data_IF_443105101499
#
_entry.id   IF_443105101499
#
_cell.length_a   1.000
_cell.length_b   1.000
_cell.length_c   1.000
_cell.angle_alpha   90.00
_cell.angle_beta   90.00
_cell.angle_gamma   90.00
#
_symmetry.space_group_name_H-M   'P 1'
#
loop_
_entity.id
_entity.type
_entity.pdbx_description
1 polymer ?
#
# COMPACT_ATOMS: atom_id res chain seq x y z
N UNK A 1 10.20 -14.40 10.49
CA UNK A 1 9.66 -14.30 9.32
C UNK A 1 10.16 -15.05 8.05
N UNK A 2 9.21 -15.86 7.36
CA UNK A 2 9.39 -16.80 6.57
C UNK A 2 9.91 -16.53 4.91
N UNK A 3 9.76 -15.32 4.61
CA UNK A 3 10.20 -14.81 3.37
C UNK A 3 11.58 -14.93 2.30
N UNK A 4 11.64 -15.37 1.38
CA UNK A 4 13.29 -15.03 0.56
C UNK A 4 12.99 -13.95 -0.55
N UNK A 5 13.39 -13.58 -0.59
CA UNK A 5 13.55 -11.61 -1.07
C UNK A 5 13.41 -11.93 -2.12
N UNK A 6 15.28 -12.76 -2.92
CA UNK A 6 15.46 -13.17 -4.35
C UNK A 6 13.95 -13.86 -5.26
N UNK A 7 13.64 -14.60 -4.43
CA UNK A 7 12.03 -15.44 -5.02
C UNK A 7 11.06 -14.32 -5.50
N UNK A 8 10.89 -13.49 -4.59
CA UNK A 8 9.85 -12.52 -4.78
C UNK A 8 10.17 -11.29 -6.06
N UNK A 9 11.45 -11.25 -5.89
CA UNK A 9 12.32 -10.10 -7.19
C UNK A 9 12.24 -11.16 -8.58
N UNK A 10 12.41 -11.98 -8.30
CA UNK A 10 12.37 -13.30 -9.17
C UNK A 10 11.15 -13.37 -10.24
N UNK A 11 10.14 -13.46 -9.31
CA UNK A 11 8.73 -13.60 -9.52
C UNK A 11 8.13 -11.76 -10.24
N UNK A 12 8.52 -10.86 -9.49
CA UNK A 12 8.15 -9.61 -10.36
C UNK A 12 8.78 -9.57 -11.76
N UNK A 13 10.33 -9.76 -11.72
CA UNK A 13 10.60 -9.73 -13.12
C UNK A 13 9.89 -10.78 -14.32
N UNK A 14 9.62 -12.02 -13.49
CA UNK A 14 8.69 -12.73 -14.16
C UNK A 14 7.55 -12.11 -15.24
N UNK A 15 6.51 -11.97 -13.90
CA UNK A 15 5.47 -10.67 -14.40
C UNK A 15 5.38 -9.86 -14.95
N UNK A 16 6.40 -9.11 -15.14
CA UNK A 16 6.67 -7.28 -16.01
C UNK A 16 7.01 -8.06 -17.62
N UNK A 17 8.26 -9.55 -17.39
CA UNK A 17 8.09 -10.01 -18.62
C UNK A 17 7.15 -10.33 -19.66
N UNK A 18 6.03 -11.31 -18.64
CA UNK A 18 4.82 -11.13 -19.46
C UNK A 18 3.55 -10.27 -19.75
N UNK A 19 4.28 -8.80 -19.92
CA UNK A 19 3.74 -8.26 -19.97
C UNK A 19 2.79 -7.82 -18.74
N UNK A 20 2.41 -8.52 -17.73
CA UNK A 20 1.48 -7.86 -16.52
C UNK A 20 1.95 -6.88 -15.65
N UNK A 21 0.73 -6.18 -15.39
CA UNK A 21 1.12 -4.87 -15.03
C UNK A 21 0.93 -5.46 -13.25
N UNK A 22 2.32 -4.59 -12.83
CA UNK A 22 2.75 -4.87 -11.15
C UNK A 22 2.31 -3.35 -10.54
N UNK A 23 1.64 -4.09 -9.16
CA UNK A 23 1.16 -2.93 -7.96
C UNK A 23 1.64 -3.52 -6.61
N UNK A 24 2.40 -2.86 -6.13
CA UNK A 24 3.32 -3.00 -4.84
C UNK A 24 2.22 -2.63 -3.83
N UNK A 25 1.75 -3.26 -2.72
CA UNK A 25 1.15 -2.85 -1.67
C UNK A 25 1.86 -3.01 -0.29
N UNK A 26 2.12 -2.04 0.33
CA UNK A 26 2.89 -2.28 1.82
C UNK A 26 2.30 -1.28 2.86
N UNK A 27 2.22 -2.51 3.46
CA UNK A 27 1.56 -1.72 5.59
C UNK A 27 2.53 -1.04 5.97
N UNK A 28 2.17 0.52 6.28
CA UNK A 28 3.38 1.31 6.89
C UNK A 28 2.92 1.16 8.00
N UNK A 29 4.45 0.88 8.61
CA UNK A 29 4.86 0.68 9.92
C UNK A 29 5.64 1.77 10.58
N UNK A 30 5.40 2.82 11.89
CA UNK A 30 6.02 3.64 12.34
C UNK A 30 7.41 3.25 13.18
N UNK A 31 8.77 3.41 12.61
CA UNK A 31 9.75 2.93 13.20
C UNK A 31 10.22 1.72 12.76
N UNK A 32 9.72 1.61 11.89
CA UNK A 32 10.14 0.05 11.15
C UNK A 32 10.26 0.22 9.51
N UNK A 33 9.46 0.37 8.73
CA UNK A 33 9.69 0.94 7.21
C UNK A 33 8.97 2.14 6.98
N UNK A 34 8.59 3.19 7.50
CA UNK A 34 8.00 4.47 7.39
C UNK A 34 9.59 5.40 6.66
N UNK A 35 10.49 5.01 7.30
CA UNK A 35 11.78 5.71 6.34
C UNK A 35 12.44 5.36 4.89
N UNK A 36 11.80 3.81 5.00
CA UNK A 36 12.23 3.37 3.30
C UNK A 36 11.30 3.25 2.77
N UNK A 37 10.00 3.69 2.76
CA UNK A 37 8.85 4.45 1.85
C UNK A 37 9.32 4.78 0.79
N UNK A 38 10.16 6.08 1.06
CA UNK A 38 10.21 6.95 0.12
C UNK A 38 10.85 6.26 -1.18
N UNK A 39 12.29 5.45 -0.57
CA UNK A 39 12.96 4.23 -1.43
C UNK A 39 11.98 3.30 -2.29
N UNK A 40 11.55 2.98 -1.51
CA UNK A 40 10.16 2.06 -2.28
C UNK A 40 9.38 2.48 -3.41
N UNK A 41 9.23 4.19 -3.65
CA UNK A 41 8.03 4.58 -4.04
C UNK A 41 9.49 4.87 -5.19
N UNK A 42 10.14 5.34 -5.35
CA UNK A 42 11.82 5.44 -6.38
C UNK A 42 11.64 4.20 -6.97
N UNK A 43 11.77 3.25 -6.37
CA UNK A 43 11.74 1.83 -7.31
C UNK A 43 11.11 1.21 -7.31
N UNK A 44 9.61 1.34 -7.19
CA UNK A 44 8.22 0.81 -8.05
C UNK A 44 8.36 1.79 -8.62
N UNK A 45 8.41 3.05 -8.89
CA UNK A 45 8.07 3.81 -10.11
C UNK A 45 9.06 3.65 -11.57
N UNK A 46 10.42 3.92 -10.84
CA UNK A 46 11.35 3.58 -12.33
C UNK A 46 11.41 2.00 -12.83
N UNK A 47 10.43 0.93 -12.27
CA UNK A 47 9.98 0.04 -13.04
C UNK A 47 8.75 -0.06 -13.66
N UNK A 48 8.16 0.93 -13.66
CA UNK A 48 6.79 1.20 -13.90
C UNK A 48 5.42 0.86 -13.18
N UNK A 49 5.88 0.56 -11.80
CA UNK A 49 5.03 -0.14 -11.10
C UNK A 49 4.51 0.89 -9.78
N UNK A 50 2.90 0.47 -9.94
CA UNK A 50 2.48 1.53 -8.55
C UNK A 50 2.96 1.05 -7.03
N UNK A 51 2.63 2.08 -6.24
CA UNK A 51 2.59 1.49 -5.36
C UNK A 51 1.41 2.16 -4.11
N UNK A 52 1.05 1.22 -3.34
CA UNK A 52 0.30 1.92 -2.43
C UNK A 52 0.54 1.27 -1.26
N UNK A 53 -0.03 2.26 -0.49
CA UNK A 53 0.48 2.05 1.23
C UNK A 53 -0.48 2.33 1.99
N UNK A 54 -0.42 0.88 3.00
CA UNK A 54 -1.93 0.92 3.39
C UNK A 54 -1.62 1.08 5.15
N UNK A 55 -2.24 2.37 6.02
CA UNK A 55 -2.77 2.24 7.47
C UNK A 55 -2.64 0.77 8.04
N UNK A 56 -1.90 0.95 9.41
CA UNK A 56 -2.01 -0.52 10.03
C UNK A 56 -3.27 -0.22 10.76
N UNK A 57 -4.07 -1.50 10.82
CA UNK A 57 -5.16 -1.54 11.66
C UNK A 57 -4.69 -2.35 12.99
N UNK A 58 -4.73 -2.10 14.16
CA UNK A 58 -4.46 -2.52 15.54
C UNK A 58 -5.70 -3.15 15.62
N UNK A 59 -6.09 -4.67 15.35
CA UNK A 59 -7.29 -5.13 14.84
C UNK A 59 -7.12 -6.80 15.21
N UNK A 60 -7.46 -7.96 16.41
CA UNK A 60 -7.16 -9.08 16.86
C UNK A 60 -6.81 -9.62 18.16
N UNK A 61 -6.61 -10.35 18.90
CA UNK A 61 -5.75 -10.62 20.04
C UNK A 61 -4.53 -11.05 19.48
N UNK A 62 -3.38 -9.50 19.86
CA UNK A 62 -2.35 -9.54 19.27
C UNK A 62 -1.11 -9.48 20.79
N UNK A 63 -0.54 -11.13 20.78
CA UNK A 63 1.09 -10.84 22.11
C UNK A 63 1.45 -10.15 22.34
N UNK A 64 1.91 -8.71 21.19
CA UNK A 64 2.17 -7.49 21.37
C UNK A 64 1.93 -6.35 20.88
N UNK A 65 2.27 -5.12 22.13
CA UNK A 65 1.55 -3.96 21.60
C UNK A 65 1.92 -3.35 20.23
N UNK A 66 0.79 -3.76 19.15
CA UNK A 66 0.73 -2.80 17.97
C UNK A 66 0.41 -1.58 17.81
N UNK A 67 -0.26 -0.98 18.94
CA UNK A 67 -0.41 0.25 18.88
C UNK A 67 0.36 1.22 19.09
N UNK A 68 1.87 0.99 18.96
CA UNK A 68 2.80 1.54 19.42
C UNK A 68 3.59 1.56 17.90
N UNK A 69 2.84 0.63 17.06
CA UNK A 69 3.43 0.58 15.71
C UNK A 69 2.86 1.34 14.65
N UNK A 70 1.20 1.75 15.36
CA UNK A 70 0.48 2.59 14.13
C UNK A 70 1.04 4.26 14.11
N UNK A 71 0.63 3.95 12.60
CA UNK A 71 1.28 5.65 11.90
C UNK A 71 -0.08 5.84 10.49
N UNK A 72 -0.34 6.56 11.50
CA UNK A 72 -1.39 7.31 10.78
C UNK A 72 -0.81 7.84 8.95
N UNK A 73 -1.53 7.52 8.17
CA UNK A 73 -1.02 7.49 6.55
C UNK A 73 -1.19 9.32 6.50
N UNK A 74 -1.62 10.15 7.21
CA UNK A 74 -1.42 11.58 6.44
C UNK A 74 -0.01 11.91 7.70
N UNK A 75 0.44 11.85 8.22
CA UNK A 75 1.76 11.64 8.82
C UNK A 75 2.93 11.42 7.91
N UNK A 76 2.27 9.91 7.37
CA UNK A 76 3.38 9.60 6.15
C UNK A 76 3.17 10.37 4.89
N UNK A 77 2.41 11.10 4.61
CA UNK A 77 1.25 12.00 3.32
C UNK A 77 2.44 12.84 3.62
N UNK A 78 2.66 13.88 4.90
CA UNK A 78 3.15 15.30 5.09
C UNK A 78 4.86 15.06 4.79
N UNK A 79 5.30 13.77 4.89
CA UNK A 79 6.42 13.25 5.32
C UNK A 79 6.99 12.79 3.88
N UNK A 80 6.42 12.21 2.97
CA UNK A 80 7.08 11.99 1.80
C UNK A 80 6.66 14.00 1.06
N UNK A 81 5.74 14.56 1.41
CA UNK A 81 5.73 15.86 0.59
C UNK A 81 7.02 17.10 0.99
N UNK A 82 7.79 16.25 2.09
CA UNK A 82 9.09 17.26 1.76
C UNK A 82 9.90 16.84 0.97
N UNK A 83 9.83 15.62 0.19
CA UNK A 83 10.51 15.14 -0.78
C UNK A 83 10.23 14.94 -2.36
N UNK A 84 8.54 14.98 -2.07
CA UNK A 84 7.77 14.50 -3.30
C UNK A 84 6.91 15.56 -4.02
N UNK A 85 6.39 16.22 -5.21
CA UNK A 85 5.16 16.77 -5.22
C UNK A 85 4.12 15.86 -5.50
N UNK A 86 3.40 15.87 -4.76
CA UNK A 86 1.76 15.50 -4.79
C UNK A 86 1.07 15.75 -5.24
N UNK A 87 0.37 15.49 -6.17
CA UNK A 87 -1.48 16.05 -6.91
C UNK A 87 -2.65 15.07 -6.59
N UNK A 88 -3.05 15.24 -5.92
CA UNK A 88 -4.44 14.02 -5.89
C UNK A 88 -5.17 14.40 -7.11
N UNK A 89 -5.23 12.83 -7.91
CA UNK A 89 -6.25 12.69 -8.78
C UNK A 89 -7.35 12.09 -8.38
N UNK A 90 -8.35 12.25 -9.48
CA UNK A 90 -9.63 11.78 -9.80
C UNK A 90 -9.61 10.35 -9.90
N UNK A 91 -8.76 9.52 -9.90
CA UNK A 91 -8.07 8.32 -10.57
C UNK A 91 -8.94 6.88 -9.32
N UNK A 92 -9.99 6.58 -10.03
CA UNK A 92 -10.55 5.15 -9.15
C UNK A 92 -10.54 4.23 -9.22
N UNK A 93 -10.21 2.82 -8.48
CA UNK A 93 -10.55 1.51 -8.46
C UNK A 93 -11.64 1.05 -7.83
N UNK A 94 -11.69 -0.12 -8.18
CA UNK A 94 -12.70 -0.97 -7.34
C UNK A 94 -12.15 -1.21 -5.86
N UNK A 95 -11.34 -0.43 -5.21
CA UNK A 95 -10.59 -0.61 -3.72
C UNK A 95 -10.75 1.13 -3.41
N UNK A 96 -10.83 0.91 -2.20
CA UNK A 96 -10.49 2.24 -1.26
C UNK A 96 -9.63 2.74 -1.48
N UNK A 97 -8.39 2.81 -2.23
CA UNK A 97 -7.48 3.31 -2.45
C UNK A 97 -7.40 4.77 -3.06
N UNK A 98 -7.10 6.05 -2.48
CA UNK A 98 -7.08 7.10 -2.85
C UNK A 98 -5.71 7.28 -3.45
N UNK A 99 -5.95 7.90 -4.83
CA UNK A 99 -4.42 8.10 -5.22
C UNK A 99 -4.20 9.66 -5.53
N UNK A 100 -3.00 9.42 -5.59
CA UNK A 100 -1.83 10.86 -5.89
C UNK A 100 -0.65 10.52 -7.49
N UNK A 101 -0.72 11.85 -7.59
CA UNK A 101 0.54 11.45 -9.11
C UNK A 101 1.23 12.35 -8.10
N UNK A 102 2.95 11.57 -8.33
CA UNK A 102 4.10 11.72 -7.94
C UNK A 102 4.77 12.58 -9.01
N UNK A 103 4.95 13.69 -9.20
CA UNK A 103 5.76 14.44 -10.12
C UNK A 103 7.04 14.06 -10.65
N UNK A 104 7.65 13.59 -9.84
CA UNK A 104 9.26 13.33 -10.12
C UNK A 104 9.64 12.27 -10.24
N UNK A 105 8.62 11.28 -10.11
CA UNK A 105 8.55 10.19 -10.97
C UNK A 105 7.67 9.82 -12.29
N UNK A 106 6.57 10.26 -12.08
CA UNK A 106 5.80 10.24 -13.37
C UNK A 106 4.65 9.27 -12.59
N UNK A 107 4.92 8.52 -11.78
CA UNK A 107 3.83 7.26 -11.32
C UNK A 107 3.04 7.70 -10.19
N UNK A 108 1.82 6.44 -9.37
CA UNK A 108 0.75 6.80 -8.97
C UNK A 108 0.82 6.20 -7.77
N UNK A 109 0.88 6.57 -6.32
CA UNK A 109 0.96 6.50 -4.98
C UNK A 109 -0.52 6.98 -4.69
N UNK A 110 -1.08 5.31 -3.86
CA UNK A 110 -2.25 4.79 -3.38
C UNK A 110 -2.09 5.14 -1.74
N UNK A 111 -3.04 5.24 -1.23
CA UNK A 111 -3.35 5.73 -0.10
C UNK A 111 -4.47 4.86 0.70
N UNK A 112 -4.87 3.80 1.52
CA UNK A 112 -5.84 3.00 1.98
C UNK A 112 -5.96 3.31 3.73
N UNK A 113 -6.89 4.45 3.76
CA UNK A 113 -6.62 4.93 5.62
C UNK A 113 -7.92 4.28 6.45
N UNK A 114 -8.18 3.11 6.88
CA UNK A 114 -9.15 2.36 7.13
C UNK A 114 -9.18 2.94 8.36
N UNK A 115 -8.34 3.39 9.30
CA UNK A 115 -9.01 4.38 10.51
C UNK A 115 -9.03 5.21 10.22
N UNK A 116 -8.18 6.61 9.87
CA UNK A 116 -8.31 7.85 9.90
C UNK A 116 -9.49 8.11 8.88
N UNK A 117 -9.75 7.38 7.71
CA UNK A 117 -11.01 7.76 6.85
C UNK A 117 -11.71 6.25 6.21
N UNK A 118 -12.74 5.57 7.41
CA UNK A 118 -13.42 4.75 6.96
C UNK A 118 -14.08 4.53 5.83
N UNK A 119 -14.16 3.72 4.64
CA UNK A 119 -14.94 3.29 3.34
C UNK A 119 -16.13 2.39 3.39
N UNK A 120 -16.73 1.92 4.40
CA UNK A 120 -16.96 0.69 4.51
C UNK A 120 -18.83 0.73 3.75
N UNK A 121 -18.99 2.33 3.71
CA UNK A 121 -20.22 2.54 3.24
C UNK A 121 -20.09 2.19 1.23
N UNK A 122 -18.79 2.54 1.10
CA UNK A 122 -18.50 2.22 -0.03
C UNK A 122 -18.13 0.86 -0.59
N UNK A 123 -18.21 0.11 0.40
CA UNK A 123 -17.96 -1.26 0.10
C UNK A 123 -18.37 -2.55 -0.85
N UNK A 124 -18.14 -2.68 -1.30
CA UNK A 124 -18.89 -3.65 -2.95
C UNK A 124 -18.24 -5.13 -2.51
N UNK A 125 -17.08 -5.69 -1.83
CA UNK A 125 -17.18 -6.78 -2.24
C UNK A 125 -17.09 -7.73 -1.21
N UNK A 126 -17.40 -9.08 -1.50
CA UNK A 126 -17.46 -10.00 -0.95
C UNK A 126 -16.72 -11.30 -0.87
N UNK A 127 -16.64 -12.10 0.44
CA UNK A 127 -14.86 -12.74 0.57
C UNK A 127 -15.89 -14.61 0.80
N UNK A 128 -15.35 -15.18 -0.58
CA UNK A 128 -15.62 -16.44 -0.12
C UNK A 128 -13.80 -17.28 0.74
N UNK A 129 -14.52 -18.13 1.72
CA UNK A 129 -12.94 -18.31 2.06
C UNK A 129 -12.97 -19.66 1.61
N UNK A 130 -11.58 -20.61 1.39
CA UNK A 130 -11.07 -22.05 1.41
C UNK A 130 -12.36 -22.55 1.46
N UNK A 131 -12.76 -22.52 2.42
CA UNK A 131 -13.95 -23.58 3.24
C UNK A 131 -15.45 -23.63 2.19
N UNK A 132 -15.49 -22.74 1.40
CA UNK A 132 -16.52 -21.65 0.85
C UNK A 132 -17.68 -21.28 1.31
N UNK A 133 -17.50 -20.84 2.62
CA UNK A 133 -18.27 -19.89 3.64
C UNK A 133 -18.14 -18.42 2.55
N UNK A 134 -19.14 -17.55 2.99
CA UNK A 134 -19.05 -16.05 2.36
C UNK A 134 -19.11 -15.45 3.28
N UNK A 135 -18.85 -14.15 3.23
CA UNK A 135 -18.84 -13.50 4.23
C UNK A 135 -19.22 -11.86 3.65
N UNK A 136 -20.08 -10.60 3.92
CA UNK A 136 -19.84 -9.73 3.60
C UNK A 136 -18.74 -8.51 4.52
#
# INVERSE_FOLDING_TARGET
RWGNLGKVMEGIDAAQAAGLKVKLNAVALRDFNDAEIPEMLRWAHGRGMDLTVIETMPMGEIDADRTDQYLPLSLLRASLERQFTLTDIPYKTGGPARYVQVAETGGRLGFITPMTHNFCESCNRVRLTCTGTLYM
#
